data_IF_603859846524
#
_entry.id   IF_603859846524
#
_cell.length_a   1.000
_cell.length_b   1.000
_cell.length_c   1.000
_cell.angle_alpha   90.00
_cell.angle_beta   90.00
_cell.angle_gamma   90.00
#
_symmetry.space_group_name_H-M   'P 1'
#
loop_
_entity.id
_entity.type
_entity.pdbx_description
1 polymer ?
#
# COMPACT_ATOMS: atom_id res chain seq x y z
N UNK A 1 11.11 -18.34 1.85
CA UNK A 1 10.14 -17.59 1.83
C UNK A 1 9.25 -18.50 0.99
N UNK A 2 8.14 -18.58 0.90
CA UNK A 2 7.05 -19.91 0.23
C UNK A 2 5.39 -19.20 0.18
N UNK A 3 4.95 -19.40 -0.52
CA UNK A 3 3.14 -19.22 -0.99
C UNK A 3 2.71 -20.91 -1.18
N UNK A 4 1.90 -21.00 -0.34
CA UNK A 4 1.10 -22.03 -0.30
C UNK A 4 -0.28 -22.08 -0.25
N UNK A 5 -0.78 -23.17 -0.77
CA UNK A 5 -2.65 -23.07 -0.83
C UNK A 5 -3.00 -24.65 -0.23
N UNK A 6 -4.09 -24.75 0.78
CA UNK A 6 -4.69 -25.34 0.85
C UNK A 6 -6.33 -25.30 0.97
N UNK A 7 -7.17 -25.88 0.31
CA UNK A 7 -8.19 -26.07 0.71
C UNK A 7 -9.14 -24.44 0.71
N UNK A 8 -8.77 -23.75 -0.13
CA UNK A 8 -8.33 -22.45 -0.15
C UNK A 8 -8.39 -21.13 1.03
N UNK A 9 -7.11 -21.73 2.02
CA UNK A 9 -6.32 -21.23 2.79
C UNK A 9 -5.19 -20.83 1.91
N UNK A 10 -5.01 -19.58 1.64
CA UNK A 10 -3.91 -19.01 1.35
C UNK A 10 -2.76 -18.92 2.10
N UNK A 11 -1.46 -18.96 1.95
CA UNK A 11 -0.36 -18.84 3.31
C UNK A 11 0.75 -17.84 2.65
N UNK A 12 1.30 -16.74 2.66
CA UNK A 12 2.49 -16.23 2.01
C UNK A 12 3.30 -16.24 3.49
N UNK A 13 4.55 -16.75 3.25
CA UNK A 13 5.32 -16.91 4.18
C UNK A 13 7.22 -15.91 3.81
N UNK A 14 6.86 -15.22 4.61
CA UNK A 14 8.70 -14.21 3.88
C UNK A 14 9.65 -14.88 4.42
N UNK A 15 10.54 -14.15 5.14
CA UNK A 15 11.77 -14.60 6.41
C UNK A 15 11.12 -14.95 7.54
N UNK A 16 10.63 -13.90 7.96
CA UNK A 16 10.38 -13.55 9.40
C UNK A 16 9.15 -13.85 9.85
N UNK A 17 8.05 -13.57 8.77
CA UNK A 17 6.76 -13.24 8.87
C UNK A 17 5.70 -14.13 8.13
N UNK A 18 4.78 -13.88 8.28
CA UNK A 18 3.43 -14.50 7.82
C UNK A 18 2.18 -13.74 7.44
N UNK A 19 1.59 -14.07 6.19
CA UNK A 19 0.51 -13.30 6.00
C UNK A 19 -0.69 -14.34 5.13
N UNK A 20 -1.85 -14.72 6.00
CA UNK A 20 -3.02 -15.35 5.44
C UNK A 20 -4.22 -14.97 5.51
N UNK A 21 -4.90 -15.63 4.30
CA UNK A 21 -6.05 -15.20 4.53
C UNK A 21 -6.92 -16.61 3.73
N UNK A 22 -8.54 -16.48 3.53
CA UNK A 22 -8.94 -17.71 2.98
C UNK A 22 -10.53 -17.14 2.21
N UNK A 23 -10.79 -18.11 1.11
CA UNK A 23 -12.12 -17.88 0.67
C UNK A 23 -13.47 -18.47 1.03
N UNK A 24 -13.86 -17.70 1.23
CA UNK A 24 -15.39 -18.53 2.29
C UNK A 24 -15.90 -19.05 1.43
N UNK A 25 -16.90 -19.82 1.84
CA UNK A 25 -17.99 -21.26 0.82
C UNK A 25 -19.07 -20.13 0.13
N UNK A 26 -18.84 -18.99 0.85
CA UNK A 26 -20.15 -17.73 0.08
C UNK A 26 -19.00 -16.65 -1.18
N UNK A 27 -17.72 -17.29 -1.53
CA UNK A 27 -16.87 -16.64 -2.13
C UNK A 27 -16.24 -15.33 -1.26
N UNK A 28 -16.36 -14.88 0.04
CA UNK A 28 -15.88 -13.96 0.22
C UNK A 28 -14.78 -14.08 0.63
N UNK A 29 -13.51 -12.81 0.10
CA UNK A 29 -12.17 -13.07 0.56
C UNK A 29 -11.82 -12.59 1.90
N UNK A 30 -11.84 -13.74 3.10
CA UNK A 30 -11.51 -13.06 4.67
C UNK A 30 -10.15 -13.34 4.79
N UNK A 31 -9.77 -11.58 5.81
CA UNK A 31 -8.11 -11.92 6.17
C UNK A 31 -8.17 -12.90 7.72
N UNK A 32 -6.99 -13.43 7.83
CA UNK A 32 -7.14 -14.60 8.84
C UNK A 32 -5.89 -14.20 9.81
N UNK A 33 -4.59 -13.60 9.51
CA UNK A 33 -3.14 -13.65 10.23
C UNK A 33 -2.52 -12.30 9.26
N UNK A 34 -2.22 -11.65 9.94
CA UNK A 34 -0.68 -10.75 9.57
C UNK A 34 0.22 -11.23 10.26
N UNK A 35 1.52 -11.22 10.47
CA UNK A 35 2.47 -11.10 12.51
C UNK A 35 3.75 -11.89 12.13
N UNK A 36 3.84 -12.85 13.05
CA UNK A 36 4.90 -13.75 13.07
C UNK A 36 4.34 -14.88 12.67
N UNK A 37 5.17 -15.90 12.62
CA UNK A 37 4.89 -17.20 11.87
C UNK A 37 4.26 -17.91 12.91
N UNK A 38 3.05 -18.54 12.25
CA UNK A 38 2.60 -19.59 13.25
C UNK A 38 1.98 -20.99 12.40
N UNK A 39 1.35 -22.02 13.39
CA UNK A 39 1.39 -23.57 12.40
C UNK A 39 0.15 -23.44 11.51
N UNK A 40 0.38 -23.66 10.23
CA UNK A 40 -0.82 -23.83 9.20
C UNK A 40 -1.75 -24.24 9.75
N UNK A 41 -1.68 -25.33 10.38
CA UNK A 41 -3.63 -25.73 10.94
C UNK A 41 -4.25 -24.45 12.00
N UNK A 42 -3.21 -23.93 12.36
CA UNK A 42 -4.01 -22.50 13.32
C UNK A 42 -5.14 -21.88 12.42
N UNK A 43 -4.56 -21.63 11.13
CA UNK A 43 -5.26 -20.81 10.15
C UNK A 43 -6.98 -21.29 9.45
N UNK A 44 -6.68 -22.80 9.20
CA UNK A 44 -7.94 -23.55 9.02
C UNK A 44 -8.78 -23.76 10.33
N UNK A 45 -8.31 -23.85 12.14
CA UNK A 45 -9.45 -23.65 12.77
C UNK A 45 -9.99 -22.09 12.91
N UNK A 46 -8.69 -21.35 12.83
CA UNK A 46 -9.30 -19.67 12.84
C UNK A 46 -10.52 -19.78 11.37
N UNK A 47 -10.50 -20.26 10.16
CA UNK A 47 -11.70 -20.24 8.84
C UNK A 47 -12.70 -20.90 9.37
N UNK A 48 -12.34 -22.10 9.87
CA UNK A 48 -13.95 -22.86 10.16
C UNK A 48 -14.51 -21.61 11.44
N UNK A 49 -13.74 -20.81 12.60
CA UNK A 49 -14.87 -20.63 13.53
C UNK A 49 -15.10 -19.20 12.67
N UNK A 50 -14.66 -18.81 11.57
CA UNK A 50 -15.09 -17.75 11.40
C UNK A 50 -16.03 -18.01 10.45
N UNK A 51 -16.19 -19.56 9.70
CA UNK A 51 -17.61 -19.74 8.75
C UNK A 51 -18.38 -20.14 9.95
N UNK A 52 -18.34 -20.94 10.89
CA UNK A 52 -19.20 -20.94 11.87
C UNK A 52 -20.23 -19.83 13.29
N UNK A 53 -19.32 -18.88 12.67
CA UNK A 53 -19.15 -17.43 13.75
C UNK A 53 -20.11 -16.20 12.51
N UNK A 54 -20.55 -16.95 11.46
CA UNK A 54 -21.34 -15.95 10.73
C UNK A 54 -22.28 -15.17 10.55
N UNK A 55 -22.91 -14.28 11.47
CA UNK A 55 -23.85 -13.86 11.93
C UNK A 55 -24.48 -12.79 11.37
N UNK A 56 -24.48 -12.82 10.05
CA UNK A 56 -24.93 -11.99 9.15
C UNK A 56 -24.63 -10.49 9.24
N UNK A 57 -23.25 -10.30 10.13
CA UNK A 57 -22.86 -8.99 10.19
C UNK A 57 -21.24 -8.81 9.33
N UNK A 58 -22.17 -8.36 7.92
CA UNK A 58 -21.01 -8.59 6.76
C UNK A 58 -19.80 -7.23 7.13
N UNK A 59 -20.70 -6.07 7.87
CA UNK A 59 -19.78 -5.26 8.11
C UNK A 59 -18.76 -5.45 8.95
N UNK A 60 -18.11 -6.53 10.00
CA UNK A 60 -17.47 -7.06 10.97
C UNK A 60 -16.15 -7.43 10.63
N UNK A 61 -16.78 -7.85 9.05
CA UNK A 61 -15.63 -9.28 8.39
C UNK A 61 -14.43 -8.39 8.17
N UNK A 62 -13.47 -9.47 8.48
CA UNK A 62 -11.83 -9.34 8.03
C UNK A 62 -11.67 -9.70 6.54
N UNK A 63 -11.90 -8.74 5.82
CA UNK A 63 -11.94 -8.83 4.53
C UNK A 63 -10.49 -8.13 3.82
N UNK A 64 -10.13 -9.15 2.67
CA UNK A 64 -8.74 -8.64 1.62
C UNK A 64 -9.20 -7.44 0.84
N UNK A 65 -10.42 -7.20 0.27
CA UNK A 65 -10.65 -6.15 -0.15
C UNK A 65 -12.26 -6.08 -0.85
N UNK A 66 -12.55 -5.21 0.04
CA UNK A 66 -14.35 -5.04 0.13
C UNK A 66 -15.01 -4.03 -1.43
N UNK A 67 -15.62 -4.68 -2.17
CA UNK A 67 -16.61 -3.17 -2.61
C UNK A 67 -17.61 -2.32 -1.95
N UNK A 68 -18.06 -2.02 -2.80
CA UNK A 68 -19.28 -0.77 -2.08
C UNK A 68 -20.52 -1.76 -2.10
N UNK A 69 -20.83 -2.50 -1.25
CA UNK A 69 -22.25 -2.89 -0.49
C UNK A 69 -23.09 -2.35 -0.09
N UNK A 70 -24.76 -2.37 -0.08
CA UNK A 70 -25.59 -2.08 0.89
C UNK A 70 -25.67 -2.69 2.54
N UNK A 71 -24.43 -3.57 2.67
CA UNK A 71 -24.45 -3.79 4.37
C UNK A 71 -22.98 -3.65 4.41
N UNK A 72 -22.06 -2.61 3.36
CA UNK A 72 -20.51 -2.35 4.20
C UNK A 72 -20.73 -1.03 4.36
N UNK A 73 -20.91 -0.52 5.71
CA UNK A 73 -20.38 1.35 5.86
C UNK A 73 -18.83 1.45 6.23
N UNK A 74 -18.25 0.97 6.33
CA UNK A 74 -16.81 1.03 6.68
C UNK A 74 -16.39 1.38 5.73
N UNK A 75 -14.54 2.66 5.00
CA UNK A 75 -13.99 2.38 4.25
C UNK A 75 -14.09 1.15 3.55
N UNK A 76 -14.34 1.54 2.21
CA UNK A 76 -14.51 0.54 0.99
C UNK A 76 -13.13 0.30 0.32
N UNK A 77 -12.35 -0.64 -0.49
CA UNK A 77 -11.78 -0.63 -1.03
C UNK A 77 -11.72 -0.28 -2.46
N UNK A 78 -13.13 -0.60 -3.27
CA UNK A 78 -13.45 -0.18 -4.47
C UNK A 78 -14.89 0.13 -4.78
N UNK A 79 -14.85 1.16 -5.55
CA UNK A 79 -16.32 1.56 -5.77
C UNK A 79 -16.44 1.86 -7.38
N UNK A 80 -17.42 1.35 -8.07
CA UNK A 80 -18.18 1.09 -9.50
C UNK A 80 -19.44 1.65 -9.57
N UNK A 81 -19.25 2.50 -10.63
CA UNK A 81 -20.77 2.67 -10.83
C UNK A 81 -20.87 2.11 -12.54
N UNK A 82 -21.79 1.15 -12.53
CA UNK A 82 -22.62 0.28 -13.67
C UNK A 82 -23.80 0.86 -14.64
N UNK A 83 -23.65 0.80 -16.23
CA UNK A 83 -24.65 1.25 -16.99
C UNK A 83 -26.06 1.70 -16.18
N UNK A 84 -26.46 0.65 -15.63
CA UNK A 84 -27.88 0.43 -15.03
C UNK A 84 -27.85 1.42 -14.13
N UNK A 85 -27.12 2.22 -13.50
CA UNK A 85 -27.06 3.19 -12.59
C UNK A 85 -26.65 2.57 -11.29
N UNK A 86 -26.61 0.92 -11.06
CA UNK A 86 -25.93 0.37 -9.87
C UNK A 86 -24.62 0.43 -9.23
N UNK A 87 -24.46 0.71 -8.17
CA UNK A 87 -23.05 0.74 -7.31
C UNK A 87 -22.77 -0.04 -6.72
N UNK A 88 -23.60 -1.21 -6.16
CA UNK A 88 -23.24 -1.99 -5.34
C UNK A 88 -22.26 -2.95 -6.37
N UNK A 89 -21.13 -3.32 -5.67
CA UNK A 89 -20.01 -3.86 -6.30
C UNK A 89 -19.81 -5.45 -5.45
N UNK A 90 -20.29 -6.77 -5.21
CA UNK A 90 -19.89 -7.84 -4.77
C UNK A 90 -18.85 -8.81 -5.50
N UNK A 91 -17.65 -8.78 -5.04
CA UNK A 91 -16.73 -9.40 -5.65
C UNK A 91 -16.65 -10.83 -4.75
N UNK A 92 -16.61 -11.82 -5.72
CA UNK A 92 -16.56 -12.99 -4.92
C UNK A 92 -15.37 -14.10 -5.68
N UNK A 93 -14.54 -14.58 -4.58
CA UNK A 93 -13.46 -15.60 -5.28
C UNK A 93 -14.04 -16.60 -6.37
N UNK A 94 -13.49 -16.26 -7.45
CA UNK A 94 -13.35 -17.23 -8.31
C UNK A 94 -12.26 -18.01 -8.47
N UNK A 95 -10.75 -17.73 -8.84
CA UNK A 95 -10.06 -18.40 -9.12
C UNK A 95 -8.92 -17.86 -8.81
N UNK A 96 -7.33 -18.94 -8.53
CA UNK A 96 -6.24 -18.39 -8.07
C UNK A 96 -5.43 -18.33 -9.08
N UNK A 97 -4.02 -18.15 -9.39
CA UNK A 97 -2.71 -18.89 -9.76
C UNK A 97 -1.60 -18.33 -8.97
N UNK A 98 -0.28 -19.09 -9.11
CA UNK A 98 0.79 -19.08 -8.52
C UNK A 98 1.82 -18.76 -9.47
N UNK A 99 2.72 -17.56 -9.37
CA UNK A 99 3.44 -18.01 -10.21
C UNK A 99 4.92 -17.61 -9.23
N UNK A 100 5.53 -18.16 -9.75
CA UNK A 100 7.34 -18.50 -8.59
C UNK A 100 8.24 -18.52 -10.10
N UNK A 101 9.18 -17.49 -8.94
CA UNK A 101 10.52 -17.61 -9.51
C UNK A 101 11.73 -17.73 -8.42
N UNK A 102 13.25 -17.57 -8.72
CA UNK A 102 14.10 -17.83 -7.89
C UNK A 102 13.92 -16.35 -6.74
N UNK A 103 13.86 -15.42 -7.43
CA UNK A 103 13.60 -14.14 -6.49
C UNK A 103 12.47 -13.74 -6.22
N UNK A 104 11.34 -14.13 -6.21
CA UNK A 104 9.99 -13.85 -5.81
C UNK A 104 8.74 -14.96 -6.22
N UNK A 105 7.73 -14.82 -5.48
CA UNK A 105 6.86 -15.76 -5.74
C UNK A 105 5.17 -14.63 -5.86
N UNK A 106 4.40 -15.14 -6.84
CA UNK A 106 3.21 -13.68 -6.41
C UNK A 106 1.87 -15.17 -6.77
N UNK A 107 0.81 -14.71 -6.04
CA UNK A 107 -0.34 -15.17 -5.61
C UNK A 107 -0.97 -13.82 -6.34
N UNK A 108 -1.77 -14.61 -7.36
CA UNK A 108 -3.18 -13.76 -7.82
C UNK A 108 -4.26 -14.43 -7.34
N UNK A 109 -4.82 -13.49 -6.90
CA UNK A 109 -6.52 -14.00 -6.89
C UNK A 109 -7.86 -13.24 -7.71
N UNK A 110 -8.23 -13.62 -8.43
CA UNK A 110 -9.32 -13.19 -8.89
C UNK A 110 -10.83 -13.37 -8.34
N UNK A 111 -11.04 -12.47 -8.30
CA UNK A 111 -12.30 -12.13 -8.09
C UNK A 111 -13.19 -11.67 -9.14
N UNK A 112 -14.75 -12.27 -9.05
CA UNK A 112 -15.27 -11.15 -9.99
C UNK A 112 -16.85 -10.98 -9.32
N UNK A 113 -17.29 -9.51 -9.82
CA UNK A 113 -18.93 -9.24 -9.75
C UNK A 113 -19.25 -9.77 -11.04
N UNK A 114 -19.89 -11.21 -11.00
CA UNK A 114 -20.51 -11.97 -11.91
C UNK A 114 -21.66 -11.29 -12.73
N UNK A 115 -22.86 -10.94 -11.67
CA UNK A 115 -23.43 -10.01 -12.43
C UNK A 115 -23.28 -8.80 -13.63
N UNK A 116 -22.07 -7.82 -13.22
CA UNK A 116 -21.56 -7.78 -14.45
C UNK A 116 -20.16 -7.48 -15.14
N UNK A 117 -19.85 -8.95 -15.40
CA UNK A 117 -18.71 -9.11 -15.49
C UNK A 117 -17.39 -8.60 -15.29
N UNK A 118 -17.11 -8.33 -14.32
CA UNK A 118 -16.24 -7.37 -13.83
C UNK A 118 -14.65 -8.28 -13.04
N UNK A 119 -14.10 -8.23 -13.11
CA UNK A 119 -13.20 -9.14 -12.59
C UNK A 119 -12.25 -8.28 -12.00
N UNK A 120 -11.64 -8.76 -10.72
CA UNK A 120 -10.72 -7.63 -9.76
C UNK A 120 -9.62 -8.80 -9.01
N UNK A 121 -8.32 -8.79 -9.76
CA UNK A 121 -7.40 -9.48 -9.21
C UNK A 121 -6.44 -8.86 -8.64
N UNK A 122 -6.39 -9.73 -7.47
CA UNK A 122 -5.44 -8.98 -6.48
C UNK A 122 -4.28 -9.68 -6.77
N UNK A 123 -3.07 -9.36 -6.26
CA UNK A 123 -1.66 -9.52 -6.92
C UNK A 123 -1.04 -9.41 -5.84
N UNK A 124 -0.12 -10.57 -4.74
CA UNK A 124 0.39 -10.32 -3.74
C UNK A 124 1.99 -11.58 -4.20
N UNK A 125 2.57 -10.15 -4.45
CA UNK A 125 4.67 -10.64 -4.25
C UNK A 125 4.90 -10.41 -2.79
N UNK A 126 5.84 -11.80 -2.84
CA UNK A 126 6.71 -12.23 -1.69
C UNK A 126 8.07 -11.88 -2.38
N UNK A 127 9.28 -11.53 -1.63
CA UNK A 127 10.32 -11.71 -2.36
C UNK A 127 11.76 -12.43 -1.50
N UNK A 128 12.49 -12.79 -2.07
CA UNK A 128 13.47 -13.37 -0.95
C UNK A 128 14.54 -12.91 -0.47
N UNK A 129 14.58 -13.08 0.53
CA UNK A 129 15.26 -12.16 2.02
C UNK A 129 14.88 -10.63 2.01
N UNK A 130 13.54 -10.97 1.94
CA UNK A 130 12.46 -9.64 2.46
C UNK A 130 11.65 -9.78 3.41
N UNK A 131 10.92 -9.58 4.45
CA UNK A 131 9.60 -9.33 5.06
C UNK A 131 8.71 -8.78 4.24
N UNK A 132 8.72 -8.24 3.25
CA UNK A 132 7.74 -7.24 2.07
C UNK A 132 6.56 -7.80 1.23
N UNK A 133 5.44 -7.61 1.77
CA UNK A 133 4.43 -7.96 0.47
C UNK A 133 4.24 -6.61 -0.33
N UNK A 134 4.20 -6.69 -1.58
CA UNK A 134 3.63 -5.92 -2.62
C UNK A 134 2.00 -6.37 -2.80
N UNK A 135 1.44 -5.45 -2.51
CA UNK A 135 -0.11 -5.93 -3.22
C UNK A 135 -0.43 -4.85 -4.50
N UNK A 136 -1.27 -5.29 -4.89
CA UNK A 136 -2.07 -4.17 -6.00
C UNK A 136 -3.25 -4.91 -6.72
N UNK A 137 -4.66 -4.25 -7.22
CA UNK A 137 -5.73 -4.75 -7.77
C UNK A 137 -5.51 -4.19 -9.19
N UNK A 138 -6.00 -5.31 -10.10
CA UNK A 138 -5.95 -5.09 -11.85
C UNK A 138 -7.76 -5.12 -11.79
N UNK A 139 -8.24 -4.25 -12.08
CA UNK A 139 -9.38 -4.44 -12.32
C UNK A 139 -9.72 -4.51 -14.24
N UNK A 140 -10.62 -5.46 -14.70
CA UNK A 140 -11.08 -5.84 -15.89
C UNK A 140 -12.34 -5.79 -16.03
N UNK A 141 -12.54 -4.89 -17.34
CA UNK A 141 -14.03 -4.82 -17.48
C UNK A 141 -14.22 -6.01 -18.50
N UNK A 142 -15.00 -7.04 -18.47
CA UNK A 142 -15.26 -8.25 -19.36
C UNK A 142 -16.42 -8.08 -19.81
N UNK A 143 -17.31 -6.65 -19.26
CA UNK A 143 -18.88 -6.81 -20.35
C UNK A 143 -18.81 -6.23 -21.56
N UNK A 144 -20.21 -6.10 -22.00
CA UNK A 144 -20.23 -5.28 -23.52
C UNK A 144 -20.69 -3.67 -22.73
N UNK A 145 -20.88 -3.55 -21.31
CA UNK A 145 -20.91 -1.95 -21.13
C UNK A 145 -19.79 -1.60 -20.81
N UNK A 146 -19.93 0.10 -20.38
CA UNK A 146 -18.82 0.82 -19.89
C UNK A 146 -19.04 1.04 -18.41
N UNK A 147 -17.80 0.64 -17.64
CA UNK A 147 -17.49 0.94 -15.70
C UNK A 147 -16.69 1.89 -16.19
N UNK A 148 -17.52 2.69 -14.50
CA UNK A 148 -17.18 3.98 -14.47
C UNK A 148 -16.22 3.39 -12.80
N UNK A 149 -15.35 3.24 -12.64
CA UNK A 149 -14.39 3.23 -11.24
C UNK A 149 -14.33 4.42 -10.59
N UNK A 150 -14.91 4.44 -9.56
CA UNK A 150 -14.88 5.91 -8.58
C UNK A 150 -13.70 5.75 -7.26
N UNK A 151 -13.36 4.87 -7.24
CA UNK A 151 -12.19 4.24 -6.05
C UNK A 151 -11.37 3.04 -6.11
N UNK A 152 -10.26 3.38 -6.39
CA UNK A 152 -9.51 1.86 -6.18
C UNK A 152 -8.41 1.95 -5.36
N UNK A 153 -8.55 1.43 -4.41
CA UNK A 153 -7.31 0.78 -3.17
C UNK A 153 -6.73 -0.09 -4.00
N UNK A 154 -5.56 0.13 -3.44
CA UNK A 154 -3.92 -0.64 -4.02
C UNK A 154 -4.09 -2.20 -2.97
N UNK A 155 -4.73 -1.67 -1.57
CA UNK A 155 -4.78 -3.02 -0.66
C UNK A 155 -5.97 -2.63 0.61
N UNK A 156 -6.67 -3.64 1.19
CA UNK A 156 -7.32 -3.57 2.33
C UNK A 156 -6.42 -4.60 3.52
N UNK A 157 -5.78 -3.98 4.47
CA UNK A 157 -5.10 -4.64 5.72
C UNK A 157 -6.17 -4.63 6.87
N UNK A 158 -6.29 -5.99 7.02
CA UNK A 158 -6.87 -5.93 8.38
C UNK A 158 -5.67 -6.29 10.02
N UNK A 159 -5.39 -5.32 10.92
CA UNK A 159 -4.90 -5.59 11.80
C UNK A 159 -5.44 -6.81 13.05
N UNK A 160 -4.49 -7.19 13.67
CA UNK A 160 -4.70 -8.81 14.46
C UNK A 160 -5.17 -8.08 15.87
N UNK A 161 -5.06 -7.34 16.55
CA UNK A 161 -5.23 -6.66 17.87
C UNK A 161 -6.93 -6.24 18.21
N UNK A 162 -6.94 -6.59 18.97
CA UNK A 162 -8.90 -5.94 19.12
C UNK A 162 -8.31 -4.55 19.81
N UNK A 163 -7.24 -4.23 20.67
CA UNK A 163 -7.14 -2.97 21.16
C UNK A 163 -6.60 -1.94 20.14
N UNK A 164 -7.12 -0.02 20.24
CA UNK A 164 -6.18 0.66 19.94
C UNK A 164 -5.17 0.38 19.20
N UNK A 165 -4.76 1.29 18.15
CA UNK A 165 -3.43 1.18 17.29
C UNK A 165 -3.55 2.71 17.61
N UNK A 166 -1.77 2.94 18.12
CA UNK A 166 -1.11 4.52 17.62
C UNK A 166 -0.61 4.51 16.42
N UNK A 167 -1.21 5.83 14.97
CA UNK A 167 -0.54 5.86 13.98
C UNK A 167 0.13 6.81 14.30
N UNK A 168 1.34 6.44 13.06
CA UNK A 168 2.02 7.89 12.62
C UNK A 168 2.02 8.21 11.40
N UNK A 169 2.17 9.39 10.84
CA UNK A 169 2.10 9.98 9.40
C UNK A 169 2.43 11.27 9.89
N UNK A 170 3.66 11.83 9.10
CA UNK A 170 3.65 13.14 8.73
C UNK A 170 3.01 14.22 9.08
N UNK A 171 2.70 15.41 8.83
CA UNK A 171 2.20 16.56 9.08
C UNK A 171 3.22 18.04 8.66
N UNK A 172 3.59 17.87 7.82
CA UNK A 172 4.53 18.92 7.66
C UNK A 172 4.04 19.99 6.98
N UNK A 173 4.86 21.17 6.53
CA UNK A 173 4.69 21.69 4.90
C UNK A 173 5.91 22.25 3.97
N UNK A 174 5.73 23.02 3.09
CA UNK A 174 7.20 23.06 2.37
C UNK A 174 7.87 23.69 3.07
N UNK A 175 9.36 23.23 3.25
CA UNK A 175 10.44 23.93 3.76
C UNK A 175 10.43 23.31 5.71
N UNK A 176 9.60 22.27 5.98
CA UNK A 176 9.65 22.19 6.91
C UNK A 176 8.42 20.48 7.08
N UNK A 177 9.15 19.93 5.88
CA UNK A 177 8.68 18.33 5.48
C UNK A 177 8.85 17.41 6.90
N UNK A 178 7.93 16.27 6.91
CA UNK A 178 8.27 14.97 7.75
C UNK A 178 8.23 15.27 9.18
N UNK A 179 7.27 16.45 9.82
CA UNK A 179 7.22 16.00 11.21
C UNK A 179 6.25 15.35 11.76
N UNK A 180 7.25 14.52 11.97
CA UNK A 180 6.37 13.05 12.56
C UNK A 180 4.99 13.19 13.28
N UNK A 181 4.04 13.03 13.13
CA UNK A 181 2.75 13.09 14.05
C UNK A 181 1.87 11.60 14.81
N UNK A 182 1.51 11.55 16.15
CA UNK A 182 1.42 10.37 16.66
C UNK A 182 0.00 10.63 16.90
N UNK A 183 -1.22 9.90 16.24
CA UNK A 183 -2.80 9.84 16.39
C UNK A 183 -3.07 8.31 17.43
N UNK A 184 -3.73 8.67 18.56
CA UNK A 184 -4.46 7.25 18.63
C UNK A 184 -5.31 6.80 17.24
N UNK A 185 -5.98 6.00 17.01
CA UNK A 185 -7.34 5.64 16.50
C UNK A 185 -7.72 5.07 17.31
N UNK A 186 -8.69 5.27 17.68
CA UNK A 186 -9.59 4.96 19.00
C UNK A 186 -11.16 4.49 18.62
N UNK A 187 -11.48 5.35 17.50
CA UNK A 187 -12.42 4.73 16.61
C UNK A 187 -13.00 5.39 15.70
N UNK A 188 -13.76 5.33 14.64
CA UNK A 188 -13.67 5.72 13.61
C UNK A 188 -13.04 5.51 12.42
N UNK A 189 -12.80 6.67 11.22
CA UNK A 189 -11.34 6.80 10.27
C UNK A 189 -10.70 7.90 10.95
N UNK A 190 -9.31 7.44 10.51
CA UNK A 190 -8.13 8.22 10.77
C UNK A 190 -7.83 8.43 9.38
N UNK A 191 -7.73 10.05 8.27
CA UNK A 191 -7.11 9.84 6.72
C UNK A 191 -6.27 10.53 6.83
N UNK A 192 -5.29 10.29 6.13
CA UNK A 192 -4.24 10.83 5.58
C UNK A 192 -4.51 11.11 4.05
N UNK A 193 -3.90 11.97 3.52
CA UNK A 193 -4.63 12.32 1.85
C UNK A 193 -4.13 12.96 1.14
N UNK A 194 -3.72 13.28 0.02
CA UNK A 194 -3.22 14.41 -0.96
C UNK A 194 -3.94 14.30 -2.31
N UNK A 195 -4.91 15.48 -2.34
CA UNK A 195 -5.41 15.91 -3.30
C UNK A 195 -4.54 17.28 -3.98
N UNK A 196 -3.64 17.15 -4.24
CA UNK A 196 -2.65 18.68 -4.54
C UNK A 196 -2.13 18.25 -6.10
N UNK A 197 -2.44 16.63 -6.72
CA UNK A 197 -2.12 16.75 -7.68
C UNK A 197 -0.61 15.40 -7.63
N UNK A 198 -0.04 15.63 -6.45
CA UNK A 198 0.99 15.29 -5.88
C UNK A 198 1.17 14.43 -4.65
N UNK A 199 2.23 13.79 -4.12
CA UNK A 199 2.05 13.13 -2.93
C UNK A 199 2.15 14.15 -1.76
N UNK A 200 2.88 15.09 -2.00
CA UNK A 200 2.51 16.65 -1.05
C UNK A 200 3.67 16.60 0.01
N UNK A 201 3.93 18.14 1.00
CA UNK A 201 4.84 18.08 2.12
C UNK A 201 4.27 18.12 3.22
N UNK A 202 2.85 17.88 3.11
CA UNK A 202 1.95 17.40 4.40
C UNK A 202 2.27 16.25 4.82
N UNK A 203 0.66 15.59 4.26
CA UNK A 203 1.27 14.01 5.01
C UNK A 203 1.89 13.48 3.52
N UNK A 204 2.31 11.85 3.75
CA UNK A 204 3.17 11.32 3.16
C UNK A 204 2.14 9.53 2.77
N UNK A 205 2.47 9.17 1.81
CA UNK A 205 1.51 7.92 1.34
C UNK A 205 1.92 6.47 1.99
N UNK A 206 1.83 6.81 3.58
CA UNK A 206 2.13 5.61 4.24
C UNK A 206 1.65 5.37 5.69
N UNK A 207 1.05 4.75 6.27
CA UNK A 207 0.78 4.05 7.39
C UNK A 207 1.83 3.73 8.45
N UNK A 208 1.94 3.74 9.66
CA UNK A 208 2.95 3.00 10.55
C UNK A 208 1.82 2.92 12.33
N UNK A 209 1.44 1.71 12.10
CA UNK A 209 0.29 1.36 13.19
C UNK A 209 1.56 0.70 14.22
N UNK A 210 0.78 0.73 15.86
CA UNK A 210 1.79 0.29 16.89
C UNK A 210 0.73 0.15 18.14
N UNK A 211 1.72 -0.52 18.95
CA UNK A 211 0.89 -0.05 20.42
C UNK A 211 1.57 0.07 21.68
N UNK A 212 2.88 -1.45 21.80
CA UNK A 212 3.55 -0.93 22.73
C UNK A 212 5.16 -1.36 22.41
N UNK A 213 5.67 0.15 21.06
CA UNK A 213 6.50 -0.40 20.29
C UNK A 213 7.52 0.81 20.86
N UNK A 214 8.22 0.42 20.31
CA UNK A 214 10.06 1.66 20.25
C UNK A 214 10.86 1.20 19.19
N UNK A 215 12.48 2.05 18.93
CA UNK A 215 12.79 1.64 18.20
C UNK A 215 13.45 0.22 18.72
N UNK A 216 13.38 -0.66 19.22
CA UNK A 216 14.05 -1.74 19.12
C UNK A 216 13.46 -2.85 19.87
N UNK A 217 11.80 -2.51 20.33
CA UNK A 217 11.18 -3.68 20.73
C UNK A 217 9.96 -3.50 20.17
N UNK A 218 8.88 -3.94 20.04
CA UNK A 218 7.21 -4.54 19.84
C UNK A 218 7.11 -4.89 18.70
N UNK A 219 5.29 -4.79 18.54
CA UNK A 219 4.81 -4.97 17.28
C UNK A 219 4.59 -3.45 16.23
N UNK A 220 5.27 -3.95 14.99
CA UNK A 220 4.80 -2.67 14.77
C UNK A 220 4.51 -2.94 12.74
N UNK A 221 3.05 -2.90 12.66
CA UNK A 221 2.36 -2.81 11.10
C UNK A 221 2.70 -1.60 10.33
N UNK A 222 3.40 -1.84 9.02
CA UNK A 222 3.47 -0.54 8.43
C UNK A 222 3.16 -1.04 6.80
N UNK A 223 2.96 0.28 6.25
CA UNK A 223 2.62 0.15 5.02
C UNK A 223 3.09 1.66 4.16
N UNK A 224 3.62 1.97 2.57
CA UNK A 224 3.54 2.59 1.74
C UNK A 224 2.86 2.28 0.50
N UNK A 225 2.45 3.67 -0.24
CA UNK A 225 1.77 3.33 -1.39
C UNK A 225 3.41 3.40 -2.40
N UNK A 226 3.43 3.32 -3.78
CA UNK A 226 4.58 3.29 -4.60
C UNK A 226 3.78 4.28 -5.65
N UNK A 227 3.84 5.57 -5.47
CA UNK A 227 3.09 6.46 -6.12
C UNK A 227 3.17 8.16 -5.79
N UNK A 228 3.68 8.76 -6.39
CA UNK A 228 3.80 10.26 -6.87
C UNK A 228 2.52 11.19 -6.31
N UNK A 229 1.14 10.91 -7.25
CA UNK A 229 0.15 11.52 -7.40
C UNK A 229 -0.73 11.55 -6.23
N UNK A 230 -2.39 11.52 -6.53
CA UNK A 230 -3.01 11.90 -5.05
C UNK A 230 -3.05 10.55 -4.40
N UNK A 231 -3.17 10.65 -3.13
CA UNK A 231 -3.37 9.47 -2.46
C UNK A 231 -4.39 9.40 -1.53
N UNK A 232 -4.72 8.16 -1.07
CA UNK A 232 -5.90 8.32 0.49
C UNK A 232 -5.02 6.76 1.07
N UNK A 233 -5.04 7.29 2.51
CA UNK A 233 -4.67 6.16 3.30
C UNK A 233 -5.81 6.66 4.42
N UNK A 234 -6.53 5.05 4.73
CA UNK A 234 -7.85 5.49 5.93
C UNK A 234 -7.65 3.82 6.54
N UNK A 235 -7.31 4.66 8.08
CA UNK A 235 -7.17 4.01 8.98
C UNK A 235 -8.90 3.89 9.52
N UNK A 236 -9.74 2.83 10.28
CA UNK A 236 -10.62 2.30 10.42
C UNK A 236 -10.54 1.24 11.41
N UNK A 237 -11.54 2.05 12.56
CA UNK A 237 -11.75 1.19 13.79
C UNK A 237 -13.13 1.02 13.93
N UNK A 238 -13.63 -0.06 14.04
CA UNK A 238 -14.95 -0.13 14.32
C UNK A 238 -15.26 -0.29 15.77
N UNK A 239 -16.87 -0.04 16.47
CA UNK A 239 -17.17 -0.18 17.92
C UNK A 239 -16.82 -1.48 18.24
N UNK A 240 -16.70 -2.79 17.12
CA UNK A 240 -15.74 -4.13 17.94
C UNK A 240 -14.79 -4.44 17.86
N UNK A 241 -14.20 -3.20 17.82
CA UNK A 241 -12.82 -3.27 18.49
C UNK A 241 -11.71 -3.73 17.03
N UNK A 242 -12.14 -4.19 15.72
CA UNK A 242 -11.50 -4.14 14.34
C UNK A 242 -10.72 -3.07 13.66
N UNK A 243 -9.47 -3.03 13.62
CA UNK A 243 -9.17 -1.99 12.74
C UNK A 243 -8.34 -2.43 11.73
N UNK A 244 -8.25 -1.68 10.45
CA UNK A 244 -7.56 -2.07 9.09
C UNK A 244 -7.40 -0.77 8.56
N UNK A 245 -6.50 -0.77 7.65
CA UNK A 245 -6.23 0.22 6.98
C UNK A 245 -6.25 -0.29 5.36
N UNK A 246 -7.05 1.07 4.64
CA UNK A 246 -7.27 1.20 3.59
C UNK A 246 -6.18 2.07 2.55
N UNK A 247 -5.21 1.66 1.84
CA UNK A 247 -4.56 2.51 0.74
C UNK A 247 -4.34 2.43 -0.63
N UNK A 248 -4.36 3.60 -1.18
CA UNK A 248 -4.56 3.31 -2.91
C UNK A 248 -4.30 4.74 -3.50
N UNK A 249 -5.22 5.24 -4.61
CA UNK A 249 -5.43 6.36 -5.06
C UNK A 249 -6.46 7.07 -4.32
N UNK A 250 -6.33 8.39 -4.72
CA UNK A 250 -7.65 9.44 -3.77
C UNK A 250 -8.89 9.39 -4.47
N UNK A 251 -9.62 9.37 -3.71
CA UNK A 251 -11.28 9.15 -4.61
C UNK A 251 -11.95 10.42 -4.54
N UNK A 252 -10.92 11.47 -4.20
CA UNK A 252 -10.95 12.92 -4.25
C UNK A 252 -11.41 13.12 -6.29
N UNK A 253 -12.17 13.60 -6.73
CA UNK A 253 -12.23 13.88 -7.81
C UNK A 253 -11.78 12.88 -9.03
N UNK A 254 -11.56 11.56 -8.53
CA UNK A 254 -11.46 10.73 -9.23
C UNK A 254 -13.03 9.61 -10.03
N UNK A 255 -12.68 9.35 -11.13
CA UNK A 255 -13.27 9.12 -12.07
C UNK A 255 -12.93 7.98 -13.21
N UNK A 256 -12.71 7.32 -13.26
CA UNK A 256 -11.75 6.28 -14.50
C UNK A 256 -13.16 5.37 -15.15
N UNK A 257 -12.96 6.17 -16.88
CA UNK A 257 -13.77 4.94 -17.71
C UNK A 257 -13.14 4.16 -18.02
N UNK A 258 -13.95 3.09 -17.51
CA UNK A 258 -13.28 1.68 -18.49
C UNK A 258 -14.53 1.28 -19.24
N UNK A 259 -13.66 1.44 -20.29
CA UNK A 259 -14.90 0.89 -22.04
C UNK A 259 -14.42 -1.35 -22.00
N UNK A 260 -15.67 -1.50 -22.54
CA UNK A 260 -15.38 -2.96 -22.48
C UNK A 260 -13.84 -3.81 -23.44
N UNK A 261 -13.86 -4.67 -22.26
CA UNK A 261 -12.39 -5.48 -22.86
C UNK A 261 -11.14 -4.63 -21.96
N UNK A 262 -11.40 -3.41 -21.31
CA UNK A 262 -10.29 -2.88 -21.11
C UNK A 262 -10.09 -3.03 -19.55
N UNK A 263 -8.64 -2.47 -18.87
CA UNK A 263 -8.27 -2.72 -18.01
C UNK A 263 -7.66 -1.87 -17.18
N UNK A 264 -7.66 -1.68 -15.66
CA UNK A 264 -7.14 -0.66 -15.43
C UNK A 264 -6.71 -1.41 -14.04
N UNK A 265 -5.29 -0.70 -13.69
CA UNK A 265 -4.24 -1.18 -12.76
C UNK A 265 -3.74 -0.50 -11.61
N UNK A 266 -4.26 -0.31 -10.05
CA UNK A 266 -3.50 0.37 -9.28
C UNK A 266 -2.32 0.03 -8.65
N UNK A 267 -1.48 1.77 -8.25
CA UNK A 267 -0.46 1.62 -7.83
C UNK A 267 0.23 0.77 -7.02
N UNK A 268 1.35 0.04 -6.79
CA UNK A 268 1.89 -0.97 -5.88
C UNK A 268 1.39 -0.21 -4.19
N UNK A 269 1.25 -1.34 -3.63
CA UNK A 269 1.06 -1.18 -2.15
C UNK A 269 2.58 -1.78 -1.47
N UNK A 270 3.90 -1.11 -0.82
CA UNK A 270 4.58 -2.30 -0.42
C UNK A 270 3.81 -2.21 1.44
N UNK A 271 3.86 -3.62 2.01
CA UNK A 271 3.33 -3.65 3.30
C UNK A 271 4.24 -4.56 3.96
N UNK A 272 4.42 -4.45 5.26
CA UNK A 272 5.79 -5.35 6.15
C UNK A 272 5.11 -4.98 7.51
N UNK A 273 5.76 -6.03 8.07
CA UNK A 273 5.79 -6.86 9.74
C UNK A 273 7.27 -6.56 10.64
N UNK A 274 7.15 -5.87 11.63
CA UNK A 274 8.23 -5.70 12.48
C UNK A 274 7.70 -6.44 14.09
N UNK A 275 8.63 -7.44 14.49
CA UNK A 275 8.25 -7.45 16.03
C UNK A 275 9.43 -6.98 16.85
N UNK A 276 10.29 -6.40 16.15
CA UNK A 276 11.51 -5.52 16.45
C UNK A 276 11.60 -4.22 16.63
N UNK A 277 10.28 -3.14 16.96
CA UNK A 277 10.37 -2.26 16.56
C UNK A 277 10.63 -1.39 15.50
N UNK A 278 10.61 0.25 15.44
CA UNK A 278 10.72 0.93 14.39
C UNK A 278 11.98 0.73 13.57
N UNK A 279 12.91 0.48 14.10
CA UNK A 279 14.16 -0.10 13.55
C UNK A 279 14.27 -0.80 12.67
N UNK A 280 14.31 -1.94 13.29
CA UNK A 280 13.63 -3.07 12.16
C UNK A 280 12.66 -2.72 11.03
N UNK A 281 11.44 -2.17 11.28
CA UNK A 281 10.49 -1.44 10.30
C UNK A 281 11.42 -1.00 9.34
N UNK A 282 11.77 0.38 9.63
CA UNK A 282 12.71 0.87 8.88
C UNK A 282 13.79 0.21 7.53
N UNK A 283 14.88 -0.31 8.31
CA UNK A 283 15.45 -0.92 7.68
C UNK A 283 15.47 -1.72 6.69
N UNK A 284 14.38 -2.73 6.92
CA UNK A 284 13.63 -3.45 5.98
C UNK A 284 13.26 -2.73 4.72
N UNK A 285 12.23 -1.68 5.23
CA UNK A 285 11.45 -1.07 3.83
C UNK A 285 12.69 0.20 3.15
N UNK A 286 14.01 -0.04 4.04
CA UNK A 286 14.93 1.02 2.94
C UNK A 286 16.07 0.06 2.53
N UNK A 287 16.11 -1.54 2.59
CA UNK A 287 16.48 -2.08 1.91
C UNK A 287 15.52 -2.54 0.88
N UNK A 288 14.47 -2.41 1.21
CA UNK A 288 13.78 -3.04 0.49
C UNK A 288 14.02 -2.49 -0.78
N UNK A 289 13.30 -0.69 -1.01
CA UNK A 289 13.66 0.10 -1.44
C UNK A 289 15.10 0.46 -2.32
N UNK A 290 16.46 0.27 -1.49
CA UNK A 290 17.66 0.33 -2.10
C UNK A 290 17.86 -0.56 -3.20
N UNK A 291 16.97 -2.41 -3.00
CA UNK A 291 17.59 -3.20 -4.29
C UNK A 291 16.43 -3.25 -5.02
N UNK A 292 15.39 -3.10 -4.88
CA UNK A 292 13.72 -3.10 -5.53
C UNK A 292 13.27 -2.21 -6.08
N UNK A 293 13.56 -0.91 -5.86
CA UNK A 293 12.83 0.48 -6.21
C UNK A 293 13.68 1.54 -6.94
N UNK A 294 15.01 1.89 -6.54
CA UNK A 294 16.09 2.39 -6.80
C UNK A 294 16.49 2.10 -7.90
N UNK A 295 16.24 2.71 -8.65
CA UNK A 295 17.48 2.44 -10.58
C UNK A 295 18.51 2.10 -10.58
N UNK A 296 19.16 0.59 -10.92
CA UNK A 296 19.93 -0.52 -10.57
C UNK A 296 20.95 0.00 -10.55
N UNK A 297 21.86 1.42 -11.18
CA UNK A 297 22.84 2.13 -11.58
C UNK A 297 23.26 3.03 -10.24
N UNK A 298 21.93 2.87 -9.13
CA UNK A 298 22.73 3.40 -7.99
C UNK A 298 22.33 2.95 -6.27
N UNK A 299 22.35 1.77 -6.84
CA UNK A 299 22.50 0.46 -5.43
C UNK A 299 23.64 0.62 -5.17
N UNK A 300 24.70 0.03 -5.96
CA UNK A 300 25.93 -0.14 -5.70
C UNK A 300 27.41 0.78 -6.05
N UNK A 301 26.90 1.75 -6.09
CA UNK A 301 27.70 2.95 -6.08
C UNK A 301 27.49 3.91 -5.32
N UNK A 302 28.42 4.86 -4.77
CA UNK A 302 28.50 5.95 -3.78
C UNK A 302 27.91 7.46 -4.63
N UNK A 303 26.69 8.09 -4.05
CA UNK A 303 26.33 8.97 -5.35
C UNK A 303 27.20 10.31 -5.13
N UNK A 304 27.55 10.67 -6.27
CA UNK A 304 28.16 11.79 -6.17
C UNK A 304 28.18 12.89 -5.52
N UNK A 305 29.34 13.33 -4.81
CA UNK A 305 29.21 14.89 -3.88
C UNK A 305 28.56 16.21 -4.56
N UNK A 306 27.73 16.51 -4.59
CA UNK A 306 27.17 18.07 -5.35
C UNK A 306 27.37 18.80 -5.16
N UNK A 307 27.68 20.16 -5.78
CA UNK A 307 26.99 21.20 -5.66
C UNK A 307 26.26 22.06 -6.22
N UNK A 308 25.06 22.19 -5.85
CA UNK A 308 23.92 23.42 -6.67
C UNK A 308 24.17 24.53 -6.14
N UNK A 309 23.45 25.37 -7.73
CA UNK A 309 23.66 26.42 -7.83
C UNK A 309 22.41 27.34 -6.85
N UNK A 310 21.77 27.10 -6.98
CA UNK A 310 20.26 27.39 -6.29
C UNK A 310 20.40 28.52 -5.03
N UNK A 311 20.74 28.44 -4.19
CA UNK A 311 21.06 29.26 -2.88
C UNK A 311 21.82 30.06 -3.26
N UNK A 312 23.07 29.86 -4.00
CA UNK A 312 24.38 30.84 -4.21
C UNK A 312 24.17 31.86 -4.63
N UNK A 313 22.88 32.36 -6.05
CA UNK A 313 22.88 32.68 -7.36
C UNK A 313 21.46 32.90 -7.40
N UNK A 314 20.39 31.91 -6.84
CA UNK A 314 18.93 32.20 -7.51
C UNK A 314 18.95 32.59 -8.83
N UNK A 315 18.40 34.04 -9.39
CA UNK A 315 18.10 33.90 -10.43
C UNK A 315 19.37 34.94 -11.05
N UNK A 316 20.00 35.34 -10.38
CA UNK A 316 21.35 35.80 -10.68
C UNK A 316 22.35 35.17 -11.85
N UNK A 317 22.25 34.39 -12.53
CA UNK A 317 23.21 33.49 -13.61
C UNK A 317 23.63 34.10 -14.35
N UNK A 318 25.00 33.97 -14.47
CA UNK A 318 25.49 34.48 -15.75
C UNK A 318 27.00 33.07 -15.71
N UNK A 319 27.28 33.20 -17.34
CA UNK A 319 28.23 31.88 -17.36
C UNK A 319 30.00 32.26 -16.55
N UNK A 320 30.21 33.33 -16.58
CA UNK A 320 31.06 33.76 -15.55
C UNK A 320 30.54 33.23 -14.41
N UNK A 321 29.93 33.29 -13.82
CA UNK A 321 29.84 33.09 -12.18
C UNK A 321 29.34 31.88 -12.02
N UNK A 322 28.88 31.08 -13.08
CA UNK A 322 28.78 29.56 -12.61
C UNK A 322 30.12 28.65 -13.13
N UNK A 323 30.75 29.31 -13.80
CA UNK A 323 32.08 29.26 -14.04
C UNK A 323 32.93 29.28 -12.81
N UNK A 324 33.26 30.49 -12.53
CA UNK A 324 33.88 30.05 -10.77
C UNK A 324 33.23 29.43 -9.89
N UNK A 325 32.06 29.40 -9.30
CA UNK A 325 31.33 28.83 -8.87
C UNK A 325 31.84 26.80 -8.72
N UNK A 326 32.02 26.83 -10.06
CA UNK A 326 32.03 25.13 -10.52
C UNK A 326 33.76 25.20 -10.21
N UNK A 327 35.00 25.69 -10.34
CA UNK A 327 36.15 25.96 -9.78
C UNK A 327 36.05 26.19 -8.23
N UNK A 328 35.24 27.02 -7.85
CA UNK A 328 35.21 27.04 -6.25
C UNK A 328 34.60 25.54 -5.64
N UNK A 329 33.42 24.75 -6.28
CA UNK A 329 33.22 23.42 -5.64
C UNK A 329 34.35 22.07 -6.32
N UNK A 330 35.06 22.31 -7.18
CA UNK A 330 36.31 21.44 -7.58
C UNK A 330 37.55 21.85 -6.55
N UNK A 331 37.65 22.73 -5.95
CA UNK A 331 38.68 22.95 -5.18
C UNK A 331 38.34 22.46 -3.66
N UNK A 332 37.20 22.22 -3.85
CA UNK A 332 36.56 21.98 -1.80
C UNK A 332 36.36 20.58 -2.42
N UNK A 333 36.44 19.52 -3.82
CA UNK A 333 36.50 18.29 -3.99
C UNK A 333 35.22 17.56 -3.79
N UNK A 334 33.86 18.59 -4.89
CA UNK A 334 32.89 18.27 -5.38
C UNK A 334 33.32 17.79 -6.63
N UNK A 335 31.82 16.44 -6.51
CA UNK A 335 32.29 15.22 -7.89
C UNK A 335 31.50 16.31 -9.21
N UNK A 336 30.67 16.64 -8.87
CA UNK A 336 29.32 17.13 -10.02
C UNK A 336 28.91 19.03 -9.89
N UNK A 337 28.42 19.52 -10.59
CA UNK A 337 28.50 20.52 -10.01
C UNK A 337 26.77 20.98 -11.22
N UNK A 338 25.42 21.27 -10.40
CA UNK A 338 24.31 21.66 -10.47
C UNK A 338 24.24 22.55 -11.41
N UNK A 339 23.87 23.05 -12.22
CA UNK A 339 23.07 24.50 -12.61
C UNK A 339 21.43 24.35 -12.31
N UNK A 340 21.22 24.99 -11.61
CA UNK A 340 19.89 25.28 -10.95
C UNK A 340 19.34 26.10 -12.08
N UNK A 341 17.74 26.22 -11.46
CA UNK A 341 17.10 26.69 -12.12
C UNK A 341 17.69 28.38 -12.99
N UNK A 342 17.24 29.13 -14.13
CA UNK A 342 17.41 30.30 -14.71
C UNK A 342 18.59 30.33 -15.75
N UNK A 343 19.11 28.95 -16.51
CA UNK A 343 19.69 28.90 -17.19
C UNK A 343 19.08 29.09 -18.96
N UNK A 344 17.51 28.64 -18.94
CA UNK A 344 16.98 28.88 -19.90
C UNK A 344 15.88 30.29 -20.23
N UNK A 345 15.61 30.45 -21.32
CA UNK A 345 14.94 31.76 -21.57
C UNK A 345 14.90 31.94 -23.04
#
# INVERSE_FOLDING_TARGET
MNITEKNKVFILETENTQYAFAAADDGTLCHLHWGKKAQAEDFAARFEAFEKGRNGLEELSKTEYVGNSGQIFRPQAIIMNYADRCRETLLKYQDYSITRSDAFQQLDIILADEPYNVFVTLSYTIYKGYDIIKRSAKIENRSADTVIIQKAASAEINLPSKNPYYSVNPNGSWGAEFVLEKTLVNNGTLTYESNKGRSSHTNNPFFILYQNADEDIGDVYYGALVWTGNFKTEIFRDWAGNTKAVIGLSDFDFSHTLHAGESFETPAALIGFSSEGFSSMSNQMNAFSVEHILPKRFVNEPLPVLYNSWEATFFDVSDEGQQKLAELAARIGCELFVMDDGWFG
#
